data_IF_633831077314
#
_entry.id   IF_633831077314
#
_cell.length_a   1.000
_cell.length_b   1.000
_cell.length_c   1.000
_cell.angle_alpha   90.00
_cell.angle_beta   90.00
_cell.angle_gamma   90.00
#
_symmetry.space_group_name_H-M   'P 1'
#
loop_
_entity.id
_entity.type
_entity.pdbx_description
1 polymer ?
#
# COMPACT_ATOMS: atom_id res chain seq x y z
N UNK A 1 24.55 -16.97 11.39
CA UNK A 1 23.35 -16.90 10.62
C UNK A 1 22.34 -16.42 12.00
N UNK A 2 21.81 -15.13 11.20
CA UNK A 2 21.26 -14.24 12.10
C UNK A 2 19.89 -14.87 11.94
N UNK A 3 19.06 -14.77 13.11
CA UNK A 3 17.77 -15.43 13.39
C UNK A 3 16.88 -14.30 13.31
N UNK A 4 16.00 -14.34 12.52
CA UNK A 4 14.44 -13.37 12.93
C UNK A 4 13.79 -14.33 13.06
N UNK A 5 13.03 -14.16 14.14
CA UNK A 5 11.38 -14.46 15.02
C UNK A 5 11.08 -13.72 15.00
N UNK A 6 9.69 -12.88 14.09
CA UNK A 6 8.86 -11.90 13.78
C UNK A 6 7.44 -12.95 14.81
N UNK A 7 7.03 -11.90 15.76
CA UNK A 7 5.69 -12.79 15.66
C UNK A 7 4.72 -11.23 15.45
N UNK A 8 3.80 -11.75 14.22
CA UNK A 8 2.34 -10.21 13.84
C UNK A 8 1.64 -10.69 15.29
N UNK A 9 1.18 -9.21 15.74
CA UNK A 9 0.42 -9.12 16.60
C UNK A 9 -1.22 -8.57 16.75
N UNK A 10 -1.41 -8.67 15.58
CA UNK A 10 -2.63 -8.83 15.07
C UNK A 10 -3.06 -10.12 14.86
N UNK A 11 -2.35 -10.81 14.47
CA UNK A 11 -3.04 -12.47 14.36
C UNK A 11 -2.39 -13.25 15.89
N UNK A 12 -1.77 -12.45 16.10
CA UNK A 12 -1.52 -13.34 17.28
C UNK A 12 -2.45 -13.29 18.26
N UNK A 13 -3.38 -14.33 18.90
CA UNK A 13 -4.08 -14.61 19.74
C UNK A 13 -3.76 -15.73 21.02
N UNK A 14 -3.66 -15.47 21.76
CA UNK A 14 -2.38 -16.11 22.79
C UNK A 14 -3.48 -16.85 23.95
N UNK A 15 -4.77 -16.00 23.81
CA UNK A 15 -6.37 -16.84 25.06
C UNK A 15 -6.86 -17.34 23.70
N UNK A 16 -6.49 -17.78 22.88
CA UNK A 16 -7.42 -18.61 21.91
C UNK A 16 -6.67 -19.70 21.32
N UNK A 17 -5.14 -19.85 21.51
CA UNK A 17 -4.47 -20.74 21.03
C UNK A 17 -4.04 -21.70 21.94
N UNK A 18 -3.91 -21.69 23.51
CA UNK A 18 -3.58 -22.32 24.37
C UNK A 18 -2.17 -22.56 24.28
N UNK A 19 -1.52 -21.11 24.26
CA UNK A 19 -0.09 -21.07 24.11
C UNK A 19 0.29 -22.23 23.49
N UNK A 20 0.36 -23.01 22.23
CA UNK A 20 0.67 -23.90 21.30
C UNK A 20 2.41 -23.09 21.29
N UNK A 21 3.09 -22.50 20.97
CA UNK A 21 3.85 -21.51 20.63
C UNK A 21 5.04 -22.04 21.58
N UNK A 22 4.77 -22.08 22.68
CA UNK A 22 5.39 -21.59 24.19
C UNK A 22 5.84 -23.45 24.52
N UNK A 23 3.99 -24.08 24.16
CA UNK A 23 4.34 -25.80 24.88
C UNK A 23 5.14 -26.58 23.82
N UNK A 24 4.87 -26.55 22.74
CA UNK A 24 5.86 -27.38 21.58
C UNK A 24 7.34 -26.85 21.18
N UNK A 25 7.35 -25.46 21.91
CA UNK A 25 9.35 -25.35 21.46
C UNK A 25 10.47 -26.01 22.29
N UNK A 26 11.27 -26.88 21.75
CA UNK A 26 11.94 -28.07 22.42
C UNK A 26 12.45 -27.04 23.39
N UNK A 27 13.28 -26.12 22.55
CA UNK A 27 14.40 -24.99 23.48
C UNK A 27 13.50 -24.49 25.20
N UNK A 28 12.53 -24.33 25.04
CA UNK A 28 11.47 -23.91 25.93
C UNK A 28 11.40 -24.66 27.05
N UNK A 29 12.02 -25.80 27.24
CA UNK A 29 12.33 -27.20 28.64
C UNK A 29 13.63 -26.64 29.00
N UNK A 30 14.55 -26.20 27.97
CA UNK A 30 15.64 -25.68 28.79
C UNK A 30 16.19 -24.65 29.27
N UNK A 31 15.54 -23.07 28.57
CA UNK A 31 15.24 -21.96 28.80
C UNK A 31 14.08 -21.13 28.22
N UNK A 32 14.30 -19.43 28.53
CA UNK A 32 12.94 -19.08 28.29
C UNK A 32 13.58 -18.22 26.93
N UNK A 33 12.61 -19.41 25.60
CA UNK A 33 12.76 -18.67 24.43
C UNK A 33 11.76 -18.00 24.08
N UNK A 34 10.51 -18.88 24.13
CA UNK A 34 9.40 -18.34 23.87
C UNK A 34 8.24 -17.62 25.00
N UNK A 35 7.92 -16.87 25.11
CA UNK A 35 7.12 -16.41 26.20
C UNK A 35 5.84 -15.58 25.76
N UNK A 36 4.78 -15.48 26.93
CA UNK A 36 4.00 -14.86 26.98
C UNK A 36 4.03 -13.56 27.16
N UNK A 37 4.72 -12.05 26.61
CA UNK A 37 4.77 -11.08 27.93
C UNK A 37 3.41 -10.40 28.04
N UNK A 38 3.94 -10.20 29.92
CA UNK A 38 2.77 -9.13 30.43
C UNK A 38 2.11 -8.13 29.80
N UNK A 39 3.12 -7.22 29.29
CA UNK A 39 2.60 -6.28 29.01
C UNK A 39 2.01 -6.24 27.63
N UNK A 40 3.11 -6.87 26.67
CA UNK A 40 2.52 -6.76 25.51
C UNK A 40 1.16 -7.81 25.13
N UNK A 41 0.67 -8.61 26.28
CA UNK A 41 0.06 -9.73 26.49
C UNK A 41 0.21 -10.52 25.06
N UNK A 42 1.31 -10.60 24.15
CA UNK A 42 1.27 -11.52 23.06
C UNK A 42 2.26 -12.46 23.10
N UNK A 43 2.95 -13.42 22.48
CA UNK A 43 4.05 -14.09 22.28
C UNK A 43 5.27 -13.37 22.09
N UNK A 44 6.56 -13.41 22.63
CA UNK A 44 7.76 -12.43 22.54
C UNK A 44 8.66 -13.89 22.36
N UNK A 45 9.33 -14.11 21.10
CA UNK A 45 10.83 -15.16 21.05
C UNK A 45 11.83 -14.45 20.63
N UNK A 46 12.58 -15.11 21.89
CA UNK A 46 14.22 -14.63 21.70
C UNK A 46 15.34 -15.16 20.36
N UNK A 47 15.28 -14.27 19.89
CA UNK A 47 16.01 -14.40 18.87
C UNK A 47 17.63 -15.40 19.23
N UNK A 48 17.92 -14.85 20.14
CA UNK A 48 19.38 -15.41 20.79
C UNK A 48 19.00 -17.02 21.06
N UNK A 49 18.60 -17.07 21.88
CA UNK A 49 17.82 -18.93 22.10
C UNK A 49 17.42 -19.89 21.26
N UNK A 50 16.21 -18.65 20.36
CA UNK A 50 15.65 -19.95 19.21
C UNK A 50 16.43 -20.29 18.47
N UNK A 51 16.84 -21.59 18.14
CA UNK A 51 17.70 -22.74 17.67
C UNK A 51 16.79 -22.53 16.00
N UNK A 52 15.77 -21.93 15.29
CA UNK A 52 15.08 -22.40 14.26
C UNK A 52 14.39 -23.09 13.69
N UNK A 53 14.16 -24.23 14.33
CA UNK A 53 13.60 -25.34 14.25
C UNK A 53 12.25 -25.53 13.30
N UNK A 54 11.49 -24.09 13.41
CA UNK A 54 10.51 -23.86 13.43
C UNK A 54 8.87 -24.50 13.59
N UNK A 55 9.17 -25.28 14.67
CA UNK A 55 7.95 -26.28 15.14
C UNK A 55 7.05 -24.78 15.46
N UNK A 56 7.02 -23.99 16.30
CA UNK A 56 6.17 -22.97 16.85
C UNK A 56 5.48 -22.09 15.81
N UNK A 57 5.80 -22.68 14.20
CA UNK A 57 5.03 -21.62 12.47
C UNK A 57 4.19 -22.72 12.61
N UNK A 58 4.50 -24.16 12.48
CA UNK A 58 3.51 -24.96 12.06
C UNK A 58 2.51 -25.39 13.48
N UNK A 59 2.75 -25.29 14.78
CA UNK A 59 1.82 -25.36 16.02
C UNK A 59 1.44 -23.68 16.16
N UNK A 60 0.99 -22.88 15.21
CA UNK A 60 0.74 -21.72 15.37
C UNK A 60 -0.65 -21.90 14.44
N UNK A 61 -1.88 -21.78 15.26
CA UNK A 61 -3.69 -21.94 14.65
C UNK A 61 -3.80 -21.43 13.87
N UNK A 62 -2.92 -19.72 14.12
CA UNK A 62 -3.39 -18.07 13.66
C UNK A 62 -2.22 -18.03 12.75
N UNK A 63 -0.92 -18.53 12.75
CA UNK A 63 -0.17 -18.58 11.21
C UNK A 63 0.83 -17.09 12.08
N UNK A 64 0.34 -16.65 13.20
CA UNK A 64 1.07 -15.40 13.51
C UNK A 64 2.84 -15.41 13.92
N UNK A 65 3.44 -16.35 13.38
CA UNK A 65 4.92 -16.51 13.78
C UNK A 65 5.40 -17.01 12.75
N UNK A 66 6.50 -15.98 12.39
CA UNK A 66 7.58 -16.28 11.18
C UNK A 66 9.18 -16.48 11.52
N UNK A 67 9.95 -17.70 11.29
CA UNK A 67 10.74 -17.51 11.83
C UNK A 67 11.79 -17.50 10.37
N UNK A 68 13.10 -16.73 10.08
CA UNK A 68 13.89 -16.87 9.32
C UNK A 68 14.91 -16.32 9.50
N UNK A 69 15.94 -17.33 8.44
CA UNK A 69 17.35 -17.30 8.56
C UNK A 69 18.01 -16.68 7.70
N UNK A 70 18.69 -15.41 8.01
CA UNK A 70 19.37 -14.45 7.14
C UNK A 70 20.70 -14.46 7.28
N UNK A 71 21.54 -14.06 6.08
CA UNK A 71 22.81 -13.91 6.54
C UNK A 71 23.72 -13.22 7.16
N UNK A 72 24.36 -13.51 7.79
CA UNK A 72 25.39 -12.58 8.57
C UNK A 72 25.70 -11.26 8.76
N UNK A 73 26.09 -10.81 7.62
CA UNK A 73 26.07 -9.51 7.03
C UNK A 73 25.13 -8.60 7.30
N UNK A 74 23.71 -9.20 7.19
CA UNK A 74 22.82 -8.24 7.57
C UNK A 74 22.45 -8.34 8.56
N UNK A 75 23.03 -8.08 10.07
CA UNK A 75 23.21 -7.77 11.21
C UNK A 75 23.37 -6.61 11.55
N UNK A 76 24.38 -5.84 10.52
CA UNK A 76 25.38 -4.89 10.95
C UNK A 76 24.19 -3.89 10.01
N UNK A 77 23.49 -4.37 9.25
CA UNK A 77 22.95 -3.14 8.31
C UNK A 77 21.51 -2.83 8.81
N UNK A 78 21.13 -3.25 10.32
CA UNK A 78 19.32 -3.12 10.76
C UNK A 78 19.35 -1.77 11.02
N UNK A 79 18.40 -1.40 10.57
CA UNK A 79 18.44 0.00 10.53
C UNK A 79 16.90 0.44 11.96
N UNK A 80 16.14 -0.18 11.77
CA UNK A 80 15.08 -0.28 12.70
C UNK A 80 14.17 -1.14 13.13
N UNK A 81 13.78 -1.34 14.54
CA UNK A 81 12.58 -2.76 14.76
C UNK A 81 11.60 -2.08 15.57
N UNK A 82 10.73 -2.52 15.54
CA UNK A 82 9.45 -2.27 16.32
C UNK A 82 9.64 -3.27 17.44
N UNK A 83 10.26 -2.87 18.30
CA UNK A 83 9.99 -3.72 19.68
C UNK A 83 10.39 -5.22 19.29
N UNK A 84 10.56 -5.74 20.41
CA UNK A 84 10.43 -7.32 20.39
C UNK A 84 9.59 -8.41 19.59
N UNK A 85 10.54 -9.00 19.16
CA UNK A 85 9.83 -9.77 18.07
C UNK A 85 8.91 -8.98 16.61
N UNK A 86 9.24 -7.77 16.45
CA UNK A 86 8.55 -7.16 15.92
C UNK A 86 9.13 -6.63 14.62
N UNK A 87 8.37 -5.94 13.56
CA UNK A 87 9.14 -6.11 12.13
C UNK A 87 10.51 -5.63 12.43
N UNK A 88 11.57 -5.77 11.54
CA UNK A 88 12.64 -5.16 11.48
C UNK A 88 13.09 -4.46 9.75
N UNK A 89 13.84 -3.51 9.10
CA UNK A 89 14.27 -3.03 8.58
C UNK A 89 15.49 -2.56 7.91
N UNK A 90 16.19 -3.42 7.33
CA UNK A 90 17.18 -2.98 6.94
C UNK A 90 17.72 -2.46 5.99
N UNK A 91 19.14 -1.83 5.79
CA UNK A 91 19.53 -0.77 4.66
C UNK A 91 18.42 0.49 4.67
N UNK A 92 18.66 1.73 4.23
CA UNK A 92 18.13 2.73 3.70
C UNK A 92 18.53 3.13 2.11
N UNK A 93 18.03 3.71 1.54
CA UNK A 93 18.24 4.33 0.16
C UNK A 93 19.54 5.32 0.07
N UNK A 94 20.24 5.34 -0.49
CA UNK A 94 21.21 6.71 -0.84
C UNK A 94 20.96 8.00 -1.64
N UNK A 95 20.10 8.87 -0.58
CA UNK A 95 19.41 10.09 -1.24
C UNK A 95 21.14 11.40 -2.04
N UNK A 96 20.36 11.52 -3.32
CA UNK A 96 21.20 12.80 -3.81
C UNK A 96 20.42 13.49 -4.21
N UNK A 97 21.29 15.01 -4.04
CA UNK A 97 20.48 16.17 -4.80
C UNK A 97 20.11 16.11 -6.36
N UNK A 98 18.89 16.83 -6.63
CA UNK A 98 18.50 16.33 -8.03
C UNK A 98 18.26 15.24 -8.74
N UNK A 99 18.35 13.95 -8.07
CA UNK A 99 18.11 12.81 -8.10
C UNK A 99 16.61 12.35 -7.88
N UNK A 100 15.63 11.32 -8.35
CA UNK A 100 14.63 11.09 -7.15
C UNK A 100 14.79 9.84 -7.59
N UNK A 101 14.54 9.27 -5.82
CA UNK A 101 14.92 7.95 -6.36
C UNK A 101 13.17 7.33 -5.71
N UNK A 102 13.12 6.55 -6.51
CA UNK A 102 11.56 5.35 -6.62
C UNK A 102 12.06 4.49 -5.58
N UNK A 103 10.51 4.10 -5.05
CA UNK A 103 11.07 3.00 -3.84
C UNK A 103 9.73 1.69 -4.64
N UNK A 104 10.32 1.01 -4.77
CA UNK A 104 8.94 -0.10 -5.33
C UNK A 104 9.45 -1.73 -4.01
N UNK A 105 8.31 -2.20 -3.85
CA UNK A 105 8.15 -3.32 -3.08
C UNK A 105 6.64 -3.46 -2.46
N UNK A 106 6.43 -4.56 -2.22
CA UNK A 106 5.11 -5.14 -1.39
C UNK A 106 4.67 -4.34 -0.20
N UNK A 107 3.10 -4.27 -0.33
CA UNK A 107 2.99 -3.77 1.11
C UNK A 107 3.36 -4.40 2.82
N UNK A 108 3.54 -4.04 3.52
CA UNK A 108 4.02 -4.22 4.98
C UNK A 108 5.92 -4.65 4.93
N UNK A 109 6.18 -4.30 3.63
CA UNK A 109 8.13 -4.21 3.70
C UNK A 109 8.44 -3.18 4.64
N UNK A 110 7.74 -2.04 5.02
CA UNK A 110 8.81 -1.10 5.76
C UNK A 110 8.94 0.04 4.50
N UNK A 111 8.53 0.22 3.54
CA UNK A 111 8.57 1.50 2.71
C UNK A 111 8.40 3.04 3.59
N UNK A 112 7.16 3.25 4.18
CA UNK A 112 6.70 3.86 5.02
C UNK A 112 7.35 4.58 5.96
N UNK A 113 8.06 3.39 7.37
CA UNK A 113 8.57 3.18 8.02
C UNK A 113 10.08 3.97 7.60
N UNK A 114 10.58 3.61 6.68
CA UNK A 114 11.84 4.08 5.12
C UNK A 114 12.02 5.31 5.72
N UNK A 115 10.52 5.73 4.69
CA UNK A 115 10.07 7.25 4.36
C UNK A 115 10.17 8.61 5.80
N UNK A 116 9.43 7.95 6.89
CA UNK A 116 9.35 8.64 8.09
C UNK A 116 10.97 8.37 8.85
N UNK A 117 11.82 7.83 8.49
CA UNK A 117 13.06 7.97 8.98
C UNK A 117 14.36 8.82 8.31
N UNK A 118 13.60 8.86 7.02
CA UNK A 118 14.59 9.69 6.31
C UNK A 118 13.84 11.37 6.16
N UNK A 119 12.67 11.28 6.76
CA UNK A 119 11.96 13.11 6.88
C UNK A 119 12.25 13.39 8.16
N UNK A 120 13.04 12.75 8.73
CA UNK A 120 12.95 12.52 10.47
C UNK A 120 12.21 12.46 11.40
N UNK A 121 10.96 12.06 11.56
CA UNK A 121 9.97 11.95 11.95
C UNK A 121 10.03 10.67 13.00
N UNK A 122 10.82 9.33 12.03
CA UNK A 122 11.62 8.85 13.54
C UNK A 122 13.22 8.24 13.12
N UNK A 123 13.66 8.55 14.51
CA UNK A 123 15.10 8.31 14.93
C UNK A 123 15.25 6.76 14.69
N UNK A 124 15.54 6.27 14.04
CA UNK A 124 15.83 4.78 14.06
C UNK A 124 16.87 4.10 15.13
N UNK A 125 16.57 2.85 16.01
CA UNK A 125 17.22 2.39 17.04
C UNK A 125 18.56 1.94 16.47
N UNK A 126 18.21 0.85 15.36
CA UNK A 126 19.75 0.74 14.97
C UNK A 126 19.38 -0.87 15.70
N UNK A 127 18.10 -1.71 15.56
CA UNK A 127 17.53 -2.64 16.10
C UNK A 127 18.43 -3.13 17.93
N UNK A 128 19.12 -1.49 18.21
CA UNK A 128 19.26 -1.89 19.66
C UNK A 128 18.57 -2.68 20.41
N UNK A 129 18.85 -3.32 21.23
CA UNK A 129 17.79 -4.28 22.85
C UNK A 129 17.22 -2.87 23.61
N UNK A 130 18.07 -2.15 23.70
CA UNK A 130 16.99 -1.15 24.48
C UNK A 130 15.98 -0.42 23.58
N UNK A 131 15.91 -0.86 22.44
CA UNK A 131 14.88 0.04 21.85
C UNK A 131 15.21 1.38 21.16
N UNK A 132 16.42 2.15 21.29
CA UNK A 132 16.72 3.71 21.23
C UNK A 132 18.10 4.10 20.95
N UNK A 133 18.40 4.61 20.05
CA UNK A 133 19.42 4.96 19.71
C UNK A 133 19.53 6.70 19.35
N UNK A 134 20.66 7.39 19.88
CA UNK A 134 20.71 8.50 20.10
C UNK A 134 20.86 8.95 18.59
N UNK A 135 20.83 10.48 18.16
CA UNK A 135 21.21 10.67 16.28
C UNK A 135 22.70 10.54 16.03
N UNK A 136 23.70 10.96 17.26
CA UNK A 136 24.59 10.88 17.09
C UNK A 136 25.76 9.12 16.78
N UNK A 137 24.46 8.60 17.38
CA UNK A 137 25.01 6.73 17.05
C UNK A 137 24.48 6.35 15.66
N UNK A 138 23.52 7.23 15.33
CA UNK A 138 22.68 7.09 13.80
C UNK A 138 24.03 7.16 12.61
N UNK A 139 24.46 8.72 13.24
CA UNK A 139 25.34 9.10 12.37
C UNK A 139 26.92 8.46 12.20
N UNK A 140 27.06 7.90 12.80
CA UNK A 140 28.30 7.09 13.05
C UNK A 140 28.31 5.70 12.55
N UNK A 141 26.88 4.74 12.52
CA UNK A 141 26.97 3.85 11.92
C UNK A 141 27.10 4.26 10.68
N UNK A 142 26.56 5.30 10.00
CA UNK A 142 26.48 5.32 8.48
C UNK A 142 27.75 6.09 7.90
N UNK A 143 28.91 5.90 8.60
CA UNK A 143 30.59 6.73 8.69
C UNK A 143 30.71 6.38 7.23
N UNK A 144 31.17 7.04 6.93
CA UNK A 144 31.87 7.19 5.27
C UNK A 144 30.78 6.98 4.38
N UNK A 145 29.67 6.83 4.54
CA UNK A 145 28.68 6.73 3.19
C UNK A 145 27.92 8.46 3.38
N UNK A 146 26.79 8.75 2.00
CA UNK A 146 26.36 9.74 2.06
C UNK A 146 25.66 10.17 2.86
N UNK A 147 24.87 8.84 3.10
CA UNK A 147 23.37 9.41 4.48
C UNK A 147 24.46 9.63 5.63
N UNK A 148 25.70 9.69 6.38
CA UNK A 148 26.09 10.37 7.06
C UNK A 148 26.14 11.74 6.95
N UNK A 149 26.54 11.88 5.94
CA UNK A 149 26.49 13.79 5.69
C UNK A 149 24.75 14.09 5.66
N UNK A 150 23.42 13.27 5.39
CA UNK A 150 22.41 13.50 4.87
C UNK A 150 22.10 13.59 6.99
N UNK A 151 22.58 12.62 7.54
CA UNK A 151 21.57 12.55 9.19
C UNK A 151 22.25 13.82 9.83
N UNK A 152 23.51 13.88 9.46
CA UNK A 152 23.95 15.30 10.28
C UNK A 152 23.14 16.30 10.04
N UNK A 153 23.19 16.86 8.81
CA UNK A 153 22.50 18.35 7.82
C UNK A 153 20.80 17.97 8.64
N UNK A 154 20.57 16.68 8.86
CA UNK A 154 19.12 16.57 8.88
C UNK A 154 18.83 16.70 10.60
N UNK A 155 19.39 16.00 11.22
CA UNK A 155 19.59 16.46 12.84
C UNK A 155 19.86 17.48 13.27
N UNK A 156 21.07 18.16 12.55
CA UNK A 156 21.08 19.51 13.22
C UNK A 156 20.38 20.74 12.60
N UNK A 157 19.21 19.98 11.96
CA UNK A 157 18.03 21.42 11.24
C UNK A 157 18.47 21.52 10.29
N UNK A 158 19.62 21.42 9.68
CA UNK A 158 20.01 21.97 8.37
C UNK A 158 19.21 21.95 7.08
N UNK A 159 18.82 20.83 6.63
CA UNK A 159 17.53 20.37 6.25
C UNK A 159 16.49 20.51 6.51
N UNK A 160 14.97 21.18 5.38
CA UNK A 160 14.06 21.06 5.83
C UNK A 160 13.08 20.04 5.19
N UNK A 161 12.20 19.12 6.20
CA UNK A 161 11.71 18.89 5.28
C UNK A 161 10.42 18.50 4.94
N UNK A 162 9.74 17.74 3.89
CA UNK A 162 8.50 18.22 3.46
C UNK A 162 8.18 16.12 2.92
N UNK A 163 6.87 15.89 4.37
CA UNK A 163 6.72 14.28 3.98
C UNK A 163 4.73 14.70 3.59
N UNK A 164 4.40 14.28 2.21
CA UNK A 164 3.14 13.87 1.85
C UNK A 164 3.07 12.14 2.52
N UNK A 165 2.18 11.92 3.35
CA UNK A 165 1.92 10.92 3.88
C UNK A 165 0.90 10.28 3.05
N UNK A 166 0.73 8.78 2.65
CA UNK A 166 0.00 7.90 2.15
C UNK A 166 -1.44 8.10 2.42
N UNK A 167 -2.07 8.16 3.82
CA UNK A 167 -3.58 8.20 3.92
C UNK A 167 -3.83 9.78 3.67
N UNK A 168 -4.06 10.22 2.95
CA UNK A 168 -4.83 11.64 2.15
C UNK A 168 -6.39 11.68 2.60
N UNK A 169 -6.94 10.40 3.71
CA UNK A 169 -8.22 10.19 3.86
C UNK A 169 -8.06 10.78 5.32
N UNK A 170 -6.75 11.00 6.40
CA UNK A 170 -7.01 11.69 7.23
C UNK A 170 -7.00 12.87 6.93
N UNK A 171 -6.54 13.81 6.00
CA UNK A 171 -5.92 15.42 6.04
C UNK A 171 -7.70 15.88 6.50
N UNK A 172 -8.53 15.64 6.16
CA UNK A 172 -9.90 16.18 6.81
C UNK A 172 -10.00 16.13 8.23
N UNK A 173 -9.29 15.32 9.05
CA UNK A 173 -9.67 15.42 10.23
C UNK A 173 -8.79 16.15 11.17
N UNK A 174 -7.50 16.89 10.44
CA UNK A 174 -6.30 17.71 10.77
C UNK A 174 -7.11 19.36 10.29
N UNK A 175 -7.22 19.02 8.92
CA UNK A 175 -7.50 20.22 8.32
C UNK A 175 -8.90 20.50 8.18
N UNK A 176 -9.34 21.86 8.83
CA UNK A 176 -10.68 22.30 8.73
C UNK A 176 -10.65 23.46 7.57
N UNK A 177 -11.77 23.77 6.82
CA UNK A 177 -11.61 24.97 6.39
C UNK A 177 -11.99 24.73 4.79
N UNK A 178 -12.33 26.13 3.97
CA UNK A 178 -12.21 25.27 2.70
C UNK A 178 -11.02 25.36 2.05
N UNK A 179 -10.57 24.98 0.73
CA UNK A 179 -9.88 24.71 -0.61
C UNK A 179 -8.75 26.11 -0.52
N UNK A 180 -9.84 27.40 -0.44
CA UNK A 180 -9.19 28.71 -1.13
C UNK A 180 -8.69 29.27 0.60
N UNK A 181 -8.94 28.51 2.30
CA UNK A 181 -7.68 28.27 3.09
C UNK A 181 -6.31 27.66 3.36
N UNK A 182 -6.82 26.46 2.48
CA UNK A 182 -5.54 25.96 2.10
C UNK A 182 -4.89 26.13 1.55
N UNK A 183 -5.12 26.73 0.16
CA UNK A 183 -4.31 27.00 -0.68
C UNK A 183 -3.35 28.22 -0.50
N UNK A 184 -4.20 29.33 0.59
CA UNK A 184 -3.28 30.60 0.87
C UNK A 184 -2.70 29.93 2.27
N UNK A 185 -2.93 29.58 3.22
CA UNK A 185 -1.95 29.01 4.33
C UNK A 185 -1.01 27.91 3.68
N UNK A 186 -1.09 27.18 2.38
CA UNK A 186 0.08 26.82 2.07
C UNK A 186 0.98 27.67 1.05
N UNK A 187 0.63 28.43 0.42
CA UNK A 187 1.20 29.45 -0.39
C UNK A 187 1.16 28.74 -1.56
N UNK A 188 0.07 28.15 -2.17
CA UNK A 188 0.17 27.44 -3.18
C UNK A 188 0.02 28.59 -4.22
N UNK A 189 0.73 28.30 -5.39
CA UNK A 189 0.97 29.46 -6.42
C UNK A 189 -0.10 29.07 -7.43
N UNK A 190 -0.30 30.09 -8.33
CA UNK A 190 -1.21 30.37 -9.68
C UNK A 190 -0.88 28.77 -10.64
N UNK A 191 0.21 28.77 -10.80
CA UNK A 191 0.82 27.56 -11.74
C UNK A 191 -0.05 25.67 -10.89
N UNK A 192 0.91 25.94 -9.85
CA UNK A 192 0.02 25.11 -9.29
C UNK A 192 -1.52 24.30 -9.12
N UNK A 193 -2.51 25.68 -8.69
CA UNK A 193 -3.38 25.79 -8.93
C UNK A 193 -4.27 25.65 -9.80
N UNK A 194 -3.84 25.89 -10.88
CA UNK A 194 -4.09 25.51 -12.64
C UNK A 194 -3.62 24.39 -13.02
N UNK A 195 -2.83 23.66 -13.00
CA UNK A 195 -2.50 22.67 -13.21
C UNK A 195 -3.26 20.91 -12.61
N UNK A 196 -3.46 21.20 -11.17
CA UNK A 196 -4.27 20.61 -10.66
C UNK A 196 -5.72 20.78 -10.52
N UNK A 197 -6.11 21.49 -11.47
CA UNK A 197 -7.68 22.09 -10.75
C UNK A 197 -7.95 22.63 -9.93
N UNK A 198 -7.13 23.03 -9.34
CA UNK A 198 -7.98 23.30 -7.86
C UNK A 198 -8.46 25.11 -7.76
N UNK A 199 -8.45 25.68 -8.60
CA UNK A 199 -9.19 26.99 -9.07
C UNK A 199 -10.80 26.57 -8.96
N UNK A 200 -11.11 25.41 -9.16
CA UNK A 200 -12.90 24.99 -9.63
C UNK A 200 -13.27 24.94 -8.30
N UNK A 201 -12.84 24.32 -6.94
CA UNK A 201 -12.77 24.45 -5.76
C UNK A 201 -12.23 24.61 -4.56
N UNK A 202 -12.08 26.34 -4.73
CA UNK A 202 -11.86 26.80 -3.83
C UNK A 202 -12.70 27.17 -3.07
N UNK A 203 -14.14 27.00 -3.12
CA UNK A 203 -15.20 27.44 -2.39
C UNK A 203 -15.71 26.10 -1.88
N UNK A 204 -15.47 24.80 -1.64
CA UNK A 204 -15.58 23.87 -1.32
C UNK A 204 -14.82 23.74 0.02
N UNK A 205 -15.13 22.82 0.99
CA UNK A 205 -14.65 22.31 2.25
C UNK A 205 -13.99 21.30 1.50
N UNK A 206 -12.72 21.72 2.76
CA UNK A 206 -11.86 20.04 2.62
C UNK A 206 -12.19 18.77 2.68
N UNK A 207 -13.51 18.59 3.67
CA UNK A 207 -14.36 17.53 4.00
C UNK A 207 -15.29 16.69 2.74
N UNK A 208 -15.30 17.43 1.75
CA UNK A 208 -16.16 17.67 1.38
C UNK A 208 -15.12 17.26 -0.47
N UNK A 209 -14.21 16.50 -0.25
CA UNK A 209 -13.32 16.41 -1.26
C UNK A 209 -12.97 14.78 -1.29
N UNK A 210 -13.42 14.79 -2.61
CA UNK A 210 -12.83 13.46 -3.36
C UNK A 210 -11.57 13.16 -3.12
N UNK A 211 -11.67 11.57 -2.92
CA UNK A 211 -10.37 11.45 -2.36
C UNK A 211 -8.98 11.49 -3.68
N UNK A 212 -9.33 11.30 -4.85
CA UNK A 212 -8.26 11.90 -5.86
C UNK A 212 -8.01 13.75 -5.75
N UNK A 213 -9.15 14.05 -5.21
CA UNK A 213 -9.08 15.81 -4.90
C UNK A 213 -8.38 16.53 -3.77
N UNK A 214 -8.29 15.49 -3.25
CA UNK A 214 -7.72 15.26 -1.40
C UNK A 214 -5.82 15.25 -1.74
N UNK A 215 -5.83 14.15 -2.92
CA UNK A 215 -4.55 14.38 -2.95
C UNK A 215 -3.73 14.95 -4.08
N UNK A 216 -5.03 15.63 -5.33
CA UNK A 216 -3.92 16.52 -5.80
C UNK A 216 -3.91 18.00 -4.28
N UNK A 217 -4.57 18.29 -4.00
CA UNK A 217 -4.18 19.00 -2.89
C UNK A 217 -3.26 19.15 -2.13
N UNK A 218 -3.07 17.76 -1.48
CA UNK A 218 -2.21 17.37 -0.72
C UNK A 218 -0.78 17.53 -1.65
N UNK A 219 -0.47 17.23 -2.61
CA UNK A 219 0.85 17.09 -3.29
C UNK A 219 1.13 18.51 -3.79
N UNK A 220 -0.26 19.34 -4.27
CA UNK A 220 0.14 20.68 -4.20
C UNK A 220 0.82 21.49 -3.19
N UNK A 221 0.38 21.27 -2.57
CA UNK A 221 0.64 21.96 -0.57
C UNK A 221 1.67 21.10 -0.20
N UNK A 222 2.28 20.25 -0.25
CA UNK A 222 3.47 19.88 -0.36
C UNK A 222 4.54 20.39 -1.55
N UNK A 223 4.38 20.67 -2.47
CA UNK A 223 5.15 21.10 -3.88
C UNK A 223 5.51 22.59 -3.24
N UNK A 224 4.66 23.59 -2.46
CA UNK A 224 4.42 25.21 -2.70
C UNK A 224 5.35 25.20 -1.24
N UNK A 225 6.01 24.23 -0.13
CA UNK A 225 6.81 24.78 0.85
C UNK A 225 7.70 24.63 0.31
N UNK A 226 8.89 25.48 0.46
CA UNK A 226 10.40 25.38 0.41
C UNK A 226 10.91 24.50 1.48
N UNK A 227 11.32 23.44 0.76
CA UNK A 227 12.31 22.26 1.30
C UNK A 227 13.30 21.81 0.44
N UNK A 228 14.26 21.06 1.71
CA UNK A 228 15.50 20.48 0.76
C UNK A 228 15.48 19.05 0.81
N UNK A 229 14.54 18.40 1.59
CA UNK A 229 13.75 17.05 1.23
C UNK A 229 12.69 16.65 0.67
N UNK A 230 12.32 16.21 0.03
CA UNK A 230 10.39 15.96 -0.40
C UNK A 230 11.04 14.63 -0.05
N UNK A 231 9.57 14.06 0.10
CA UNK A 231 9.70 12.65 0.26
C UNK A 231 7.83 12.38 -0.01
N UNK A 232 7.34 11.75 -0.88
CA UNK A 232 6.33 11.44 -1.41
C UNK A 232 5.88 9.64 -1.21
N UNK A 233 4.86 9.74 -0.41
CA UNK A 233 4.59 8.31 -0.35
C UNK A 233 3.40 8.45 -0.65
N UNK A 234 2.83 7.59 -1.71
CA UNK A 234 2.02 7.51 -2.88
C UNK A 234 1.28 8.43 -3.55
N UNK A 235 2.09 9.47 -4.10
CA UNK A 235 1.40 10.55 -5.16
C UNK A 235 0.52 10.35 -6.17
N UNK A 236 0.13 9.54 -6.14
CA UNK A 236 -0.44 9.01 -7.40
C UNK A 236 -1.79 7.93 -7.13
N UNK A 237 -1.83 7.67 -6.22
CA UNK A 237 -3.37 6.85 -5.37
C UNK A 237 -4.18 7.55 -6.21
N UNK A 238 -5.55 7.09 -5.96
CA UNK A 238 -7.22 7.75 -6.12
C UNK A 238 -6.80 8.70 -7.58
N UNK A 239 -5.96 8.61 -8.31
CA UNK A 239 -5.92 9.47 -9.32
C UNK A 239 -6.26 8.76 -10.49
N UNK A 240 -6.55 9.56 -11.90
CA UNK A 240 -6.51 8.79 -13.46
C UNK A 240 -5.50 8.87 -13.94
N UNK A 241 -5.08 8.35 -15.10
CA UNK A 241 -4.02 8.29 -16.25
C UNK A 241 -3.74 9.49 -16.19
N UNK A 242 -4.31 10.82 -16.75
CA UNK A 242 -3.59 11.72 -16.92
C UNK A 242 -3.24 12.51 -15.62
N UNK A 243 -3.69 12.68 -14.18
CA UNK A 243 -3.69 13.15 -13.81
C UNK A 243 -2.78 12.45 -12.81
N UNK A 244 -2.25 11.34 -13.04
CA UNK A 244 -0.97 10.73 -12.49
C UNK A 244 0.10 11.48 -13.32
N UNK A 245 0.53 11.18 -14.73
CA UNK A 245 1.51 12.17 -15.39
C UNK A 245 1.24 13.49 -15.04
N UNK A 246 0.76 14.66 -14.50
CA UNK A 246 0.41 15.33 -14.38
C UNK A 246 1.27 15.86 -12.60
N UNK A 247 0.99 14.96 -11.79
CA UNK A 247 1.82 14.52 -10.64
C UNK A 247 3.22 14.28 -11.06
N UNK A 248 3.61 13.48 -11.80
CA UNK A 248 4.84 13.15 -12.27
C UNK A 248 5.39 14.35 -12.55
N UNK A 249 5.22 14.76 -13.26
CA UNK A 249 5.72 16.04 -14.48
C UNK A 249 5.78 17.24 -13.08
N UNK A 250 5.23 17.48 -12.59
CA UNK A 250 4.76 18.61 -11.21
C UNK A 250 5.94 18.45 -10.39
N UNK A 251 5.87 17.07 -9.74
CA UNK A 251 7.12 16.74 -8.66
C UNK A 251 8.79 16.95 -9.39
N UNK A 252 9.13 16.22 -10.92
CA UNK A 252 9.93 16.40 -11.85
C UNK A 252 10.66 18.25 -11.62
N UNK A 253 9.76 19.05 -12.16
CA UNK A 253 10.00 20.23 -11.88
C UNK A 253 10.07 20.93 -11.48
N UNK A 254 9.50 20.80 -9.82
CA UNK A 254 9.47 21.26 -8.93
C UNK A 254 10.71 20.95 -7.70
N UNK A 255 11.02 19.94 -8.21
CA UNK A 255 12.08 18.90 -6.83
C UNK A 255 13.80 18.84 -7.73
N UNK A 256 13.96 19.61 -9.49
CA UNK A 256 15.02 19.68 -9.89
C UNK A 256 16.31 19.20 -9.05
N UNK A 257 16.47 20.33 -8.18
CA UNK A 257 18.27 20.11 -7.27
C UNK A 257 18.10 19.77 -5.49
N UNK A 258 17.04 19.36 -5.27
CA UNK A 258 16.63 18.76 -4.18
C UNK A 258 16.77 17.07 -4.02
N UNK A 259 16.64 16.62 -2.29
CA UNK A 259 16.55 15.34 -2.27
C UNK A 259 15.46 14.68 -2.04
N UNK A 260 14.72 13.98 -2.90
CA UNK A 260 13.57 13.20 -2.98
C UNK A 260 13.15 11.60 -3.18
N UNK A 261 12.23 11.45 -2.42
CA UNK A 261 11.93 10.47 -2.32
C UNK A 261 10.58 9.67 -2.69
N UNK A 262 10.33 9.04 -3.33
CA UNK A 262 8.83 8.48 -4.04
C UNK A 262 8.46 6.98 -3.87
N UNK A 263 7.93 7.26 -3.05
CA UNK A 263 7.28 5.76 -2.84
C UNK A 263 5.78 5.17 -3.79
N UNK A 264 5.93 4.28 -4.52
CA UNK A 264 4.65 4.03 -5.46
C UNK A 264 5.14 2.36 -6.06
N UNK A 265 3.73 2.47 -6.61
CA UNK A 265 2.94 0.55 -6.36
C UNK A 265 2.87 1.07 -7.88
N UNK A 266 2.71 2.01 -8.49
CA UNK A 266 2.27 2.30 -10.34
C UNK A 266 3.94 2.16 -10.88
N UNK A 267 4.00 1.25 -11.87
CA UNK A 267 5.19 0.65 -12.53
C UNK A 267 5.58 1.98 -13.64
N UNK A 268 4.37 2.41 -14.07
CA UNK A 268 3.97 3.53 -15.14
C UNK A 268 4.70 4.91 -14.35
N UNK A 269 4.26 5.38 -13.31
CA UNK A 269 4.32 6.10 -12.94
C UNK A 269 5.77 6.41 -12.27
N UNK A 270 5.94 5.47 -11.95
CA UNK A 270 7.83 5.21 -11.15
C UNK A 270 8.92 5.21 -12.62
N UNK A 271 8.33 4.99 -13.70
CA UNK A 271 9.10 5.24 -14.92
C UNK A 271 9.39 6.57 -15.39
N UNK A 272 8.46 7.08 -15.51
CA UNK A 272 8.57 8.73 -15.43
C UNK A 272 8.94 9.76 -14.22
N UNK A 273 9.07 8.80 -13.57
CA UNK A 273 9.46 10.06 -11.98
C UNK A 273 10.83 9.66 -11.51
N UNK A 274 11.07 8.32 -11.66
CA UNK A 274 11.91 8.17 -10.85
C UNK A 274 13.56 8.03 -11.46
N UNK A 275 14.75 8.79 -11.67
CA UNK A 275 15.62 8.08 -11.86
C UNK A 275 16.51 7.10 -11.78
N UNK A 276 16.12 6.47 -10.28
CA UNK A 276 16.45 5.60 -9.88
C UNK A 276 15.63 4.67 -8.56
N UNK A 277 15.58 3.10 -8.96
CA UNK A 277 14.47 2.61 -7.98
C UNK A 277 15.57 1.97 -7.14
N UNK A 278 14.98 2.05 -5.96
CA UNK A 278 15.38 1.06 -4.79
C UNK A 278 14.27 -0.42 -4.81
N UNK A 279 14.51 -1.65 -4.85
CA UNK A 279 13.64 -2.54 -4.28
C UNK A 279 13.45 -2.93 -3.13
N UNK A 280 11.93 -2.71 -2.32
CA UNK A 280 12.20 -3.08 -1.08
C UNK A 280 11.96 -4.53 -1.13
N UNK A 281 12.23 -5.53 -0.67
CA UNK A 281 12.21 -7.00 -0.82
C UNK A 281 12.25 -7.99 0.63
N UNK A 282 11.73 -9.08 0.77
CA UNK A 282 11.59 -9.54 2.27
C UNK A 282 10.31 -10.34 2.65
N UNK A 283 9.93 -10.39 3.61
CA UNK A 283 8.76 -11.34 4.22
C UNK A 283 7.68 -9.82 5.00
N UNK A 284 5.99 -9.63 3.81
CA UNK A 284 5.54 -9.09 4.93
C UNK A 284 5.14 -8.76 6.16
N UNK A 285 5.51 -8.14 7.05
CA UNK A 285 4.73 -7.55 8.58
C UNK A 285 6.08 -8.81 9.52
N UNK A 286 7.41 -9.01 8.28
CA UNK A 286 8.52 -9.55 9.06
C UNK A 286 9.63 -8.87 9.14
N UNK A 287 10.11 -8.94 7.89
CA UNK A 287 11.02 -7.49 7.48
C UNK A 287 11.43 -7.21 5.99
N UNK A 288 11.86 -6.37 5.65
CA UNK A 288 12.15 -5.61 4.79
C UNK A 288 13.73 -5.05 4.45
N UNK A 289 14.26 -5.49 3.61
CA UNK A 289 15.91 -5.18 2.86
C UNK A 289 15.36 -4.30 1.99
N UNK A 290 15.95 -3.16 1.66
CA UNK A 290 16.34 -2.20 0.89
C UNK A 290 17.54 -2.76 0.01
N UNK A 291 17.19 -3.14 -1.35
CA UNK A 291 18.00 -3.43 -2.34
C UNK A 291 19.48 -2.19 -2.76
N UNK A 292 20.08 -2.67 -3.26
CA UNK A 292 21.03 -1.33 -3.96
C UNK A 292 19.94 -0.81 -5.23
N UNK A 293 20.49 0.09 -5.52
CA UNK A 293 19.44 1.60 -6.43
C UNK A 293 20.28 0.89 -8.16
N UNK A 294 19.09 0.38 -8.32
CA UNK A 294 19.27 0.14 -10.39
C UNK A 294 18.41 1.70 -10.82
N UNK A 295 18.83 1.88 -12.52
CA UNK A 295 18.23 2.12 -13.35
C UNK A 295 16.72 1.88 -13.50
N UNK A 296 15.70 3.21 -13.44
CA UNK A 296 14.38 2.91 -13.13
C UNK A 296 13.90 1.79 -13.89
N UNK A 297 13.95 1.81 -15.30
CA UNK A 297 13.55 0.90 -16.26
C UNK A 297 14.40 -0.78 -15.96
N UNK A 298 15.51 -0.87 -15.01
CA UNK A 298 16.17 -2.04 -15.02
C UNK A 298 15.50 -2.88 -13.82
N UNK A 299 15.42 -1.39 -12.73
CA UNK A 299 14.75 -2.36 -11.32
C UNK A 299 13.08 -2.94 -11.65
N UNK A 300 12.55 -1.87 -12.63
CA UNK A 300 10.91 -2.45 -12.88
C UNK A 300 10.88 -3.96 -13.88
N UNK A 301 12.11 -3.68 -14.47
CA UNK A 301 12.44 -5.38 -14.99
C UNK A 301 12.85 -6.24 -14.28
N UNK A 302 13.18 -6.11 -13.00
CA UNK A 302 14.11 -6.94 -12.10
C UNK A 302 12.68 -7.45 -11.53
N UNK A 303 11.91 -6.53 -11.02
CA UNK A 303 10.97 -6.72 -9.88
C UNK A 303 10.13 -7.46 -11.09
N UNK A 304 9.66 -7.40 -12.08
CA UNK A 304 8.40 -8.06 -12.84
C UNK A 304 9.16 -9.28 -13.56
N UNK A 305 10.66 -9.42 -13.44
CA UNK A 305 11.43 -10.98 -13.21
C UNK A 305 10.77 -11.86 -12.18
N UNK A 306 11.02 -11.19 -11.03
CA UNK A 306 10.75 -11.90 -9.81
C UNK A 306 12.41 -11.59 -9.25
N UNK A 307 13.41 -11.23 -9.61
CA UNK A 307 15.09 -11.25 -9.26
C UNK A 307 15.67 -9.99 -9.40
N UNK A 308 15.93 -10.15 -8.11
CA UNK A 308 17.39 -9.13 -8.01
C UNK A 308 18.84 -9.04 -8.78
N UNK A 309 18.99 -8.64 -9.92
CA UNK A 309 20.70 -9.27 -10.05
C UNK A 309 21.94 -8.97 -9.43
N UNK A 310 21.52 -8.08 -8.69
CA UNK A 310 22.52 -6.96 -7.55
C UNK A 310 22.61 -7.48 -5.72
N UNK A 311 21.63 -8.12 -5.75
CA UNK A 311 21.38 -8.70 -4.32
C UNK A 311 21.78 -10.67 -4.76
N UNK A 312 21.36 -10.59 -5.91
CA UNK A 312 21.11 -12.25 -6.32
C UNK A 312 20.35 -12.61 -5.87
N UNK A 313 19.23 -12.45 -5.54
CA UNK A 313 18.00 -12.75 -4.78
C UNK A 313 16.54 -12.85 -5.59
N UNK A 314 15.87 -14.18 -5.61
CA UNK A 314 14.65 -14.16 -6.32
C UNK A 314 13.74 -13.98 -5.20
N UNK A 315 12.92 -12.86 -5.42
CA UNK A 315 11.48 -12.10 -4.66
C UNK A 315 10.57 -12.55 -4.64
N UNK A 316 10.32 -13.59 -5.96
CA UNK A 316 8.91 -13.94 -6.76
C UNK A 316 9.35 -15.64 -7.50
N UNK A 317 9.16 -16.69 -7.37
CA UNK A 317 8.93 -18.22 -7.96
C UNK A 317 8.37 -17.97 -9.73
N UNK A 318 7.68 -16.85 -9.59
CA UNK A 318 7.16 -17.16 -11.02
C UNK A 318 7.06 -14.96 -11.68
N UNK A 319 7.18 -15.08 -12.98
CA UNK A 319 7.40 -13.63 -13.10
C UNK A 319 6.29 -13.01 -13.69
N UNK A 320 6.11 -11.92 -13.72
CA UNK A 320 4.87 -11.21 -13.86
C UNK A 320 4.72 -11.16 -15.40
N UNK A 321 4.08 -11.58 -16.54
CA UNK A 321 4.06 -11.25 -18.00
C UNK A 321 2.82 -10.72 -18.09
N UNK A 322 2.85 -9.90 -19.33
CA UNK A 322 1.75 -9.30 -20.25
C UNK A 322 1.45 -10.19 -21.27
N UNK A 323 0.10 -10.36 -21.91
CA UNK A 323 -0.02 -10.96 -22.98
C UNK A 323 -0.33 -10.07 -23.64
N UNK A 324 0.52 -10.55 -25.44
CA UNK A 324 0.24 -9.14 -26.11
C UNK A 324 -1.33 -9.28 -26.85
N UNK A 325 -2.00 -10.91 -26.21
CA UNK A 325 -3.57 -10.41 -26.93
C UNK A 325 -3.82 -11.32 -25.74
N UNK A 326 -5.31 -10.89 -25.08
CA UNK A 326 -6.60 -11.51 -24.50
C UNK A 326 -6.47 -13.20 -24.31
N UNK A 327 -6.37 -13.99 -23.55
CA UNK A 327 -5.97 -15.28 -23.71
C UNK A 327 -7.00 -15.72 -24.45
N UNK A 328 -7.00 -16.10 -25.02
CA UNK A 328 -8.24 -17.21 -26.06
C UNK A 328 -8.97 -17.89 -25.12
N UNK A 329 -10.04 -17.58 -24.91
CA UNK A 329 -11.45 -18.27 -24.12
C UNK A 329 -12.15 -18.74 -25.08
N UNK A 330 -12.13 -20.49 -25.67
CA UNK A 330 -12.96 -21.29 -26.10
C UNK A 330 -14.12 -20.73 -26.11
N UNK A 331 -14.94 -19.80 -27.04
CA UNK A 331 -16.41 -19.63 -27.30
C UNK A 331 -16.42 -19.55 -28.68
N UNK A 332 -17.56 -20.52 -28.96
CA UNK A 332 -17.97 -20.67 -30.44
C UNK A 332 -19.07 -19.48 -30.04
N UNK A 333 -19.19 -19.08 -31.70
CA UNK A 333 -20.65 -17.71 -31.47
C UNK A 333 -21.17 -17.06 -30.68
N UNK A 334 -20.71 -16.26 -29.50
CA UNK A 334 -20.35 -16.05 -28.41
C UNK A 334 -22.49 -14.91 -28.18
N UNK A 335 -23.09 -15.84 -27.37
CA UNK A 335 -24.34 -15.35 -27.53
C UNK A 335 -23.88 -13.60 -26.51
N UNK A 336 -24.56 -12.93 -27.48
CA UNK A 336 -24.86 -11.75 -26.41
C UNK A 336 -25.91 -12.16 -25.43
N UNK A 337 -25.47 -11.72 -23.92
CA UNK A 337 -26.10 -11.48 -22.85
C UNK A 337 -26.46 -10.38 -22.65
N UNK A 338 -25.87 -9.10 -23.00
CA UNK A 338 -26.48 -7.54 -22.43
C UNK A 338 -26.31 -7.09 -23.68
N UNK A 339 -27.42 -6.18 -24.24
CA UNK A 339 -27.30 -4.97 -24.84
C UNK A 339 -28.07 -3.79 -24.34
N UNK A 340 -27.49 -2.62 -24.92
CA UNK A 340 -28.24 -1.70 -24.74
C UNK A 340 -28.48 -0.70 -25.71
N UNK A 341 -29.32 0.08 -26.06
CA UNK A 341 -29.76 1.10 -27.11
C UNK A 341 -28.73 2.53 -26.86
N UNK A 342 -28.96 3.65 -27.35
CA UNK A 342 -28.26 4.88 -26.74
C UNK A 342 -28.53 5.18 -25.54
N UNK A 343 -27.87 4.94 -24.49
CA UNK A 343 -28.42 5.21 -23.14
C UNK A 343 -28.16 7.00 -22.54
N UNK A 344 -29.29 7.87 -22.25
CA UNK A 344 -29.01 9.07 -21.75
C UNK A 344 -29.57 9.29 -20.25
N UNK A 345 -28.38 9.51 -19.34
CA UNK A 345 -28.87 9.84 -17.75
C UNK A 345 -28.47 11.30 -17.63
N UNK A 346 -29.54 11.47 -16.88
CA UNK A 346 -29.65 13.14 -16.02
C UNK A 346 -29.51 12.92 -14.82
N UNK A 347 -28.36 13.57 -14.05
CA UNK A 347 -28.28 13.28 -12.49
C UNK A 347 -28.47 15.00 -12.59
N UNK A 348 -29.13 15.71 -13.22
CA UNK A 348 -29.17 17.21 -13.16
C UNK A 348 -27.67 18.29 -13.61
N UNK A 349 -26.83 17.81 -12.43
CA UNK A 349 -25.61 18.92 -12.54
C UNK A 349 -24.13 17.49 -13.37
N UNK A 350 -24.84 16.86 -14.18
CA UNK A 350 -24.07 15.65 -14.49
C UNK A 350 -24.77 15.00 -15.62
N UNK A 351 -24.44 14.84 -16.98
CA UNK A 351 -25.21 14.49 -17.93
C UNK A 351 -24.46 13.50 -18.74
N UNK A 352 -24.67 12.06 -19.02
CA UNK A 352 -23.87 10.83 -19.20
C UNK A 352 -24.67 10.31 -20.87
N UNK A 353 -24.04 10.57 -21.70
CA UNK A 353 -24.70 9.74 -23.28
C UNK A 353 -23.75 8.31 -23.49
N UNK A 354 -23.96 7.44 -23.85
CA UNK A 354 -23.67 5.99 -23.93
C UNK A 354 -23.64 5.30 -25.17
N UNK A 355 -23.45 5.21 -26.24
CA UNK A 355 -24.04 4.62 -27.51
C UNK A 355 -24.31 3.32 -27.15
N UNK A 356 -25.17 2.71 -28.29
CA UNK A 356 -25.53 1.17 -28.21
C UNK A 356 -24.56 0.47 -28.27
N UNK A 357 -24.38 -0.43 -27.34
CA UNK A 357 -23.16 -1.80 -27.15
C UNK A 357 -24.33 -3.14 -26.46
N UNK A 358 -23.03 -4.24 -26.61
CA UNK A 358 -23.12 -5.44 -26.13
C UNK A 358 -22.43 -5.89 -25.65
N UNK A 359 -22.55 -6.85 -24.38
CA UNK A 359 -21.66 -7.50 -23.86
C UNK A 359 -21.56 -9.28 -24.41
N UNK A 360 -20.72 -9.58 -24.89
CA UNK A 360 -20.68 -11.23 -25.29
C UNK A 360 -20.77 -12.34 -24.03
N UNK A 361 -21.08 -13.66 -24.06
CA UNK A 361 -20.90 -14.69 -23.36
C UNK A 361 -19.47 -14.75 -22.85
N UNK A 362 -18.70 -14.74 -21.93
CA UNK A 362 -17.08 -15.29 -21.64
C UNK A 362 -16.64 -14.03 -21.91
N UNK A 363 -16.98 -12.60 -22.46
CA UNK A 363 -16.21 -11.81 -23.12
C UNK A 363 -15.96 -10.95 -21.38
N UNK A 364 -14.91 -9.91 -21.24
CA UNK A 364 -13.94 -9.27 -20.27
C UNK A 364 -14.14 -7.37 -20.84
N UNK A 365 -15.19 -6.67 -20.32
CA UNK A 365 -14.92 -5.51 -21.49
C UNK A 365 -14.44 -4.49 -20.09
N UNK A 366 -13.39 -3.82 -20.40
CA UNK A 366 -13.04 -2.84 -19.14
C UNK A 366 -13.53 -1.58 -20.05
N UNK A 367 -13.63 -0.57 -18.50
CA UNK A 367 -14.21 0.52 -18.62
C UNK A 367 -13.22 1.35 -18.22
N UNK A 368 -12.58 1.89 -19.07
CA UNK A 368 -11.60 3.82 -18.70
C UNK A 368 -11.93 4.86 -19.30
N UNK A 369 -11.42 5.60 -18.03
CA UNK A 369 -11.53 6.90 -18.52
C UNK A 369 -11.22 7.90 -17.03
N UNK A 370 -11.41 8.88 -17.59
CA UNK A 370 -11.28 10.13 -15.95
C UNK A 370 -12.28 10.31 -15.29
N UNK A 371 -11.90 10.65 -13.66
CA UNK A 371 -12.60 10.46 -12.62
C UNK A 371 -13.75 11.73 -13.01
N UNK A 372 -15.01 10.94 -12.64
CA UNK A 372 -15.94 11.87 -12.86
C UNK A 372 -16.61 11.73 -14.13
N UNK A 373 -16.16 11.30 -15.43
CA UNK A 373 -17.01 10.78 -16.38
C UNK A 373 -18.59 10.00 -16.36
N UNK A 374 -18.45 9.26 -15.31
CA UNK A 374 -19.60 8.39 -15.33
C UNK A 374 -19.44 7.06 -15.34
N UNK A 375 -18.43 6.70 -15.16
CA UNK A 375 -18.06 4.90 -15.28
C UNK A 375 -18.90 4.46 -14.35
N UNK A 376 -19.24 4.87 -13.14
CA UNK A 376 -19.98 4.37 -11.92
C UNK A 376 -21.03 4.38 -12.07
N UNK A 377 -21.60 5.95 -12.65
CA UNK A 377 -23.17 5.65 -13.20
C UNK A 377 -23.47 4.91 -13.99
N UNK A 378 -22.55 4.66 -15.47
CA UNK A 378 -23.02 3.63 -16.69
C UNK A 378 -23.18 2.12 -16.11
N UNK A 379 -22.01 1.79 -14.91
CA UNK A 379 -22.04 0.42 -14.01
C UNK A 379 -23.58 0.37 -13.14
N UNK A 380 -24.22 1.43 -12.85
CA UNK A 380 -25.11 1.44 -12.22
C UNK A 380 -26.49 1.36 -12.62
N UNK A 381 -26.42 1.76 -13.73
CA UNK A 381 -27.23 1.98 -15.28
C UNK A 381 -27.45 0.10 -15.88
N UNK A 382 -26.41 -0.56 -15.86
CA UNK A 382 -26.73 -2.02 -15.92
C UNK A 382 -26.82 -3.05 -15.00
N UNK A 383 -26.58 -2.44 -14.16
CA UNK A 383 -27.21 -2.95 -13.06
C UNK A 383 -28.55 -2.68 -12.22
N UNK A 384 -29.16 -1.71 -13.04
CA UNK A 384 -30.58 -1.01 -12.58
C UNK A 384 -30.72 -0.56 -11.77
N UNK A 385 -29.67 0.29 -10.81
CA UNK A 385 -29.78 1.11 -9.92
C UNK A 385 -30.23 2.37 -9.71
N UNK A 386 -29.96 2.67 -11.64
CA UNK A 386 -30.20 3.74 -11.97
C UNK A 386 -30.65 3.94 -12.99
N UNK A 387 -32.05 4.89 -13.43
CA UNK A 387 -32.67 4.23 -15.00
C UNK A 387 -32.18 5.41 -15.76
N UNK A 388 -32.05 5.54 -16.55
CA UNK A 388 -31.89 6.21 -17.92
C UNK A 388 -32.95 6.64 -18.22
N UNK A 389 -32.61 8.33 -18.54
CA UNK A 389 -33.66 9.42 -18.90
C UNK A 389 -34.29 9.06 -20.63
N UNK A 390 -33.35 8.20 -21.64
CA UNK A 390 -33.40 7.56 -22.72
C UNK A 390 -32.75 6.59 -22.92
N UNK A 391 -33.31 5.23 -23.48
CA UNK A 391 -32.71 4.25 -24.01
C UNK A 391 -33.11 2.87 -23.00
N UNK A 392 -32.71 1.95 -23.41
CA UNK A 392 -32.83 0.46 -22.84
C UNK A 392 -31.87 -0.19 -22.79
N UNK A 393 -31.93 -1.13 -21.28
CA UNK A 393 -30.61 -2.07 -21.05
C UNK A 393 -31.75 -3.06 -21.21
N UNK A 394 -31.10 -4.13 -22.39
CA UNK A 394 -32.20 -5.76 -22.06
C UNK A 394 -30.99 -6.30 -22.00
N UNK A 395 -31.64 -7.63 -21.47
CA UNK A 395 -30.83 -8.82 -20.59
C UNK A 395 -31.25 -9.53 -19.59
N UNK A 396 -31.79 -11.27 -19.58
CA UNK A 396 -31.77 -11.91 -18.69
C UNK A 396 -30.99 -12.11 -17.77
N UNK A 397 -30.12 -11.33 -17.58
CA UNK A 397 -29.01 -12.07 -16.58
C UNK A 397 -29.08 -11.98 -14.90
N UNK A 398 -28.44 -12.47 -14.08
CA UNK A 398 -28.45 -12.50 -12.88
C UNK A 398 -26.81 -11.80 -12.42
N UNK A 399 -26.79 -10.41 -12.13
CA UNK A 399 -26.05 -9.61 -11.62
C UNK A 399 -25.15 -9.84 -10.40
N UNK A 400 -24.01 -9.95 -10.54
CA UNK A 400 -23.01 -9.84 -9.29
C UNK A 400 -22.71 -8.52 -9.40
N UNK A 401 -22.70 -7.26 -8.69
CA UNK A 401 -22.04 -5.88 -8.93
C UNK A 401 -21.32 -5.87 -7.38
N UNK A 402 -20.10 -5.42 -7.80
CA UNK A 402 -19.10 -4.72 -6.53
C UNK A 402 -19.30 -3.34 -6.37
N UNK A 403 -19.75 -2.48 -5.36
CA UNK A 403 -19.83 -1.54 -4.91
C UNK A 403 -17.95 -0.29 -5.26
N UNK A 404 -17.75 0.71 -5.78
CA UNK A 404 -16.78 1.31 -5.90
C UNK A 404 -16.27 1.78 -3.98
N UNK A 405 -17.50 2.28 -3.27
CA UNK A 405 -17.66 2.08 -1.92
C UNK A 405 -18.06 0.88 -1.27
N UNK A 406 -17.14 0.66 -0.46
CA UNK A 406 -17.58 -0.85 0.71
C UNK A 406 -17.50 -0.14 1.99
N UNK A 407 -17.04 0.85 2.13
CA UNK A 407 -17.20 1.89 3.63
C UNK A 407 -18.46 1.17 4.54
N UNK A 408 -19.71 1.73 3.53
CA UNK A 408 -20.87 2.02 4.39
C UNK A 408 -21.20 0.12 4.59
N UNK A 409 -20.44 -0.68 3.80
CA UNK A 409 -21.42 -2.11 4.20
C UNK A 409 -20.41 -2.56 5.66
N UNK A 410 -19.09 -1.82 5.30
CA UNK A 410 -18.84 -2.34 6.96
C UNK A 410 -19.25 -1.09 8.67
N UNK A 411 -19.49 -0.06 7.46
CA UNK A 411 -20.05 0.64 8.91
C UNK A 411 -21.90 -0.39 8.86
N UNK A 412 -22.45 -0.23 8.37
CA UNK A 412 -23.52 -1.01 8.83
C UNK A 412 -23.58 -2.36 9.30
N UNK A 413 -22.18 -2.74 9.46
CA UNK A 413 -22.38 -4.01 9.54
C UNK A 413 -20.92 -4.58 11.02
N UNK A 414 -20.67 -3.44 11.60
CA UNK A 414 -19.53 -2.97 12.12
C UNK A 414 -19.42 -4.23 13.45
N UNK A 415 -19.78 -5.03 14.17
CA UNK A 415 -19.95 -5.65 14.90
C UNK A 415 -19.91 -7.23 14.28
N UNK A 416 -20.53 -7.71 13.10
CA UNK A 416 -20.79 -8.94 12.72
C UNK A 416 -19.32 -9.28 12.06
N UNK A 417 -19.04 -10.49 12.50
CA UNK A 417 -17.91 -11.45 12.22
C UNK A 417 -17.74 -11.29 10.71
N UNK A 418 -16.59 -11.38 10.28
CA UNK A 418 -16.52 -11.57 8.45
C UNK A 418 -17.10 -12.82 7.85
N UNK A 419 -17.01 -13.89 8.87
CA UNK A 419 -17.28 -15.09 8.31
C UNK A 419 -18.64 -15.28 8.40
N UNK A 420 -19.28 -14.83 9.52
CA UNK A 420 -21.02 -14.48 9.63
C UNK A 420 -21.49 -13.79 8.22
N UNK A 421 -20.58 -12.77 7.99
CA UNK A 421 -21.46 -11.72 6.94
C UNK A 421 -21.66 -12.80 5.40
N UNK A 422 -20.29 -12.92 5.28
CA UNK A 422 -19.72 -13.86 4.10
C UNK A 422 -20.61 -15.29 3.97
N UNK A 423 -21.42 -16.15 5.08
CA UNK A 423 -21.95 -17.16 5.00
C UNK A 423 -23.85 -16.45 4.59
N UNK A 424 -24.23 -14.99 5.03
CA UNK A 424 -25.40 -14.12 4.81
C UNK A 424 -25.31 -14.01 3.49
N UNK A 425 -23.94 -13.28 3.12
CA UNK A 425 -24.32 -12.97 1.22
C UNK A 425 -24.31 -14.00 0.50
N UNK A 426 -23.49 -15.04 0.65
CA UNK A 426 -22.79 -16.39 -0.34
C UNK A 426 -23.27 -17.77 0.20
N UNK A 427 -24.26 -17.77 1.73
CA UNK A 427 -24.73 -19.25 1.89
C UNK A 427 -22.82 -19.54 2.09
N UNK A 428 -22.62 -21.05 2.45
CA UNK A 428 -21.85 -21.88 3.24
C UNK A 428 -20.60 -21.61 1.71
N UNK A 429 -19.78 -20.45 2.12
CA UNK A 429 -18.69 -20.42 1.38
C UNK A 429 -17.79 -21.02 0.71
N UNK A 430 -17.66 -21.94 2.29
CA UNK A 430 -16.87 -23.22 2.11
C UNK A 430 -16.82 -24.33 1.37
N UNK A 431 -18.06 -24.73 1.46
CA UNK A 431 -17.95 -25.36 -0.16
C UNK A 431 -17.83 -25.33 -1.13
N UNK A 432 -18.01 -23.65 -1.60
CA UNK A 432 -18.21 -23.06 -3.01
C UNK A 432 -16.20 -23.79 -3.65
N UNK A 433 -16.39 -23.99 -4.84
CA UNK A 433 -15.22 -25.11 -5.33
C UNK A 433 -13.53 -24.15 -6.03
N UNK A 434 -13.84 -22.76 -5.68
CA UNK A 434 -13.09 -22.00 -5.70
C UNK A 434 -12.52 -20.95 -4.35
N UNK A 435 -13.62 -21.42 -3.15
CA UNK A 435 -13.17 -21.14 -1.72
C UNK A 435 -11.72 -21.19 -1.21
N UNK A 436 -11.07 -22.51 -1.34
CA UNK A 436 -9.42 -23.41 -1.59
C UNK A 436 -8.47 -21.69 -2.20
N UNK A 437 -9.00 -21.56 -3.23
CA UNK A 437 -7.98 -20.72 -4.20
C UNK A 437 -7.94 -19.44 -3.22
N UNK A 438 -9.24 -18.17 -2.82
CA UNK A 438 -9.34 -16.87 -2.94
C UNK A 438 -9.23 -17.01 -1.35
N UNK A 439 -9.52 -17.94 -0.15
CA UNK A 439 -8.42 -17.97 0.81
C UNK A 439 -6.82 -17.84 1.19
N UNK A 440 -6.53 -18.78 0.30
CA UNK A 440 -4.90 -19.05 0.01
C UNK A 440 -4.09 -17.65 -0.39
N UNK A 441 -5.18 -17.23 -1.47
CA UNK A 441 -4.39 -16.61 -2.47
C UNK A 441 -4.25 -14.95 -1.85
N UNK A 442 -5.96 -14.43 -1.00
CA UNK A 442 -6.12 -13.19 -0.66
C UNK A 442 -5.85 -13.47 1.30
N UNK A 443 -5.46 -14.71 1.49
CA UNK A 443 -5.31 -15.03 3.47
C UNK A 443 -6.42 -14.71 3.81
N UNK A 444 -7.96 -15.24 3.72
CA UNK A 444 -8.74 -14.71 4.02
C UNK A 444 -8.74 -15.09 5.72
N UNK A 445 -7.89 -16.35 5.79
CA UNK A 445 -8.37 -17.00 7.27
C UNK A 445 -7.92 -16.22 8.54
N UNK A 446 -7.35 -15.68 8.71
CA UNK A 446 -7.11 -14.55 9.95
C UNK A 446 -8.17 -13.63 9.99
N UNK A 447 -8.94 -13.15 9.16
CA UNK A 447 -9.55 -12.17 8.75
C UNK A 447 -11.00 -12.81 8.79
N UNK A 448 -11.50 -13.81 9.05
CA UNK A 448 -12.75 -14.30 9.02
C UNK A 448 -13.73 -14.47 10.69
N UNK A 449 -12.41 -14.14 11.99
CA UNK A 449 -12.79 -14.29 12.68
C UNK A 449 -13.21 -12.54 13.33
N UNK A 450 -12.90 -11.37 12.60
CA UNK A 450 -12.84 -10.50 12.64
C UNK A 450 -13.86 -9.88 12.51
N UNK A 451 -14.16 -8.66 12.87
CA UNK A 451 -15.51 -7.44 13.01
C UNK A 451 -15.19 -7.16 11.58
N UNK A 452 -16.31 -6.74 10.95
CA UNK A 452 -16.15 -5.82 9.80
C UNK A 452 -15.79 -4.38 9.63
N UNK A 453 -16.00 -3.85 11.33
CA UNK A 453 -15.25 -2.47 11.77
C UNK A 453 -14.22 -2.76 11.81
N UNK A 454 -13.73 -3.61 12.39
CA UNK A 454 -12.00 -3.50 12.60
C UNK A 454 -10.89 -4.15 11.17
N UNK A 455 -11.64 -4.05 9.75
CA UNK A 455 -11.01 -4.60 8.91
C UNK A 455 -10.41 -3.37 8.88
N UNK A 456 -8.82 -2.72 8.14
CA UNK A 456 -8.69 -2.21 7.26
C UNK A 456 -9.01 -1.92 6.18
N UNK A 457 -8.52 -0.94 5.19
CA UNK A 457 -9.16 -0.55 3.81
C UNK A 457 -9.06 -1.18 2.64
N UNK A 458 -7.41 -2.08 3.04
CA UNK A 458 -7.51 -3.08 1.75
C UNK A 458 -7.94 -4.55 2.13
N UNK A 459 -8.45 -4.83 3.69
CA UNK A 459 -9.00 -6.49 3.87
C UNK A 459 -10.10 -6.16 3.98
N UNK A 460 -11.19 -5.11 4.18
CA UNK A 460 -12.61 -4.74 3.44
C UNK A 460 -12.32 -5.14 2.06
#
# INVERSE_FOLDING_TARGET
>A
MVRIAVVDRDACQPRKCGHECVKYCPVNRSGKVVWIDEQIKKAVISEALCIGCGICIHKCPFQAITIVNLPDELERDCVHRYGPSGFKLYRLPMLRRGRIIGVLGRNALGKTTMAKVLAGELVPNLCNPEGRASPEEVIKQFRGTELQTYFSELYSKKLRTVHKIQYVELIPMYLKGSVADVVKKAGINEQLLQRFGLDKLLDRKVEDLSGGELQKLAVAAALSKEADVYIFDEPATHLDIVERVRVADAVREHTANKYVLVVEHDLTVLDFLADNIVIVYGKPGAYGIVSHPAGAREAINEYLAGYISSENMRIRDRPIRFESRPPERKTGKAARLVEWEDLFVDLGGFQLEVSSSYIAKGEVVGVVGPNGIGKTTFLKVLVGEVKPAKGSVNGTVKISYKPQSIRDIAAKNQETPVSLWLAQQAGDYSDNPIWPDLNSGFNLAPLLERRMGELSGGEL
#
